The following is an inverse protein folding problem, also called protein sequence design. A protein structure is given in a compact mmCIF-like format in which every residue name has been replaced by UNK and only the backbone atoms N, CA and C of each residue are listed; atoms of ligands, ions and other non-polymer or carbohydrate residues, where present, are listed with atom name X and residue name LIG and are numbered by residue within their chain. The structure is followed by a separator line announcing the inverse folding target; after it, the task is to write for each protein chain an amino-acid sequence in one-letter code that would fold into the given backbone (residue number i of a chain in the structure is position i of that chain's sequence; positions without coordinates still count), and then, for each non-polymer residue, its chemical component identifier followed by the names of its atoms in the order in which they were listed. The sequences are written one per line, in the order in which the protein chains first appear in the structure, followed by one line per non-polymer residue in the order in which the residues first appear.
data_IF_085696683704
#
_entry.id   IF_085696683704
#
_cell.length_a   1.000
_cell.length_b   1.000
_cell.length_c   1.000
_cell.angle_alpha   90.00
_cell.angle_beta   90.00
_cell.angle_gamma   90.00
#
_symmetry.space_group_name_H-M   'P 1'
#
loop_
_entity.id
_entity.type
_entity.pdbx_description
1 polymer ?
#
# COMPACT_ATOMS: atom_id res chain seq x y z
N UNK A 1 -23.17 3.37 3.38
CA UNK A 1 -22.50 4.10 4.50
C UNK A 1 -23.18 5.32 4.39
N UNK A 2 -23.67 6.60 5.83
CA UNK A 2 -24.09 7.58 5.78
C UNK A 2 -22.97 8.83 5.64
N UNK A 3 -23.11 9.91 5.20
CA UNK A 3 -22.58 11.17 5.50
C UNK A 3 -22.50 11.95 6.95
N UNK A 4 -22.17 12.96 7.19
CA UNK A 4 -22.91 13.41 8.38
C UNK A 4 -24.35 14.10 8.20
N UNK A 5 -24.97 14.35 6.70
CA UNK A 5 -26.18 15.19 6.37
C UNK A 5 -26.83 13.53 6.32
N UNK A 6 -26.30 12.66 6.44
CA UNK A 6 -27.05 11.08 5.71
C UNK A 6 -27.82 10.61 4.95
N UNK A 7 -27.17 11.39 4.06
CA UNK A 7 -26.98 10.62 2.61
C UNK A 7 -26.28 9.43 2.65
N UNK A 8 -26.49 8.73 1.21
CA UNK A 8 -26.33 7.44 1.18
C UNK A 8 -24.53 7.75 0.20
N UNK A 9 -23.62 7.54 0.55
CA UNK A 9 -21.95 6.97 0.04
C UNK A 9 -21.33 5.94 0.26
N UNK A 10 -20.17 5.97 -0.94
CA UNK A 10 -19.04 4.67 -0.89
C UNK A 10 -17.66 4.93 -0.05
N UNK A 11 -17.33 4.44 0.30
CA UNK A 11 -16.02 4.41 1.06
C UNK A 11 -15.61 3.73 -0.19
N UNK A 12 -14.47 4.21 -1.02
CA UNK A 12 -13.30 3.60 -1.32
C UNK A 12 -11.98 3.65 -0.63
N UNK A 13 -11.09 3.25 -0.91
CA UNK A 13 -9.70 2.84 -0.62
C UNK A 13 -8.85 1.98 -1.06
N UNK A 14 -7.80 2.99 -1.59
CA UNK A 14 -7.17 2.90 -2.45
C UNK A 14 -5.60 2.43 -1.27
N UNK A 15 -5.09 1.31 -1.61
CA UNK A 15 -3.86 1.03 -1.18
C UNK A 15 -2.30 0.80 -1.95
N UNK A 16 -1.55 1.40 -1.42
CA UNK A 16 -0.11 1.32 -2.20
C UNK A 16 0.21 -0.49 -3.12
N UNK A 17 0.26 -0.63 -3.81
CA UNK A 17 1.04 -1.99 -4.41
C UNK A 17 2.11 -1.53 -4.41
N UNK A 18 3.02 -2.54 -2.82
CA UNK A 18 4.22 -2.19 -2.90
C UNK A 18 5.02 -3.79 -3.63
N UNK A 19 5.51 -3.57 -4.26
CA UNK A 19 6.47 -4.78 -5.01
C UNK A 19 7.43 -4.86 -4.26
N UNK A 20 7.37 -5.40 -3.53
CA UNK A 20 8.88 -5.54 -2.17
C UNK A 20 9.77 -6.41 -3.44
N UNK A 21 10.92 -5.61 -3.55
CA UNK A 21 12.04 -6.48 -4.24
C UNK A 21 12.33 -7.55 -3.28
N UNK A 22 11.46 -8.75 -3.58
CA UNK A 22 11.96 -10.07 -3.00
C UNK A 22 13.86 -10.68 -3.34
N UNK A 23 14.84 -9.79 -3.03
CA UNK A 23 15.95 -9.97 -3.06
C UNK A 23 16.22 -11.18 -2.02
N UNK A 24 15.70 -12.12 -2.43
CA UNK A 24 16.33 -13.30 -2.22
C UNK A 24 17.78 -13.42 -2.16
N UNK A 25 18.86 -12.72 -1.84
CA UNK A 25 20.14 -12.70 -1.65
C UNK A 25 20.33 -14.21 -1.88
N UNK A 26 20.39 -14.97 -2.18
CA UNK A 26 20.86 -16.63 -2.19
C UNK A 26 22.37 -16.26 -2.32
N UNK A 27 23.45 -16.23 -1.08
CA UNK A 27 24.34 -16.32 -0.49
C UNK A 27 24.80 -17.16 -1.45
N UNK A 28 26.17 -16.89 -2.77
CA UNK A 28 26.62 -17.52 -3.37
C UNK A 28 27.81 -18.49 -2.76
N UNK A 29 28.15 -18.08 -1.76
CA UNK A 29 29.33 -18.92 -0.86
C UNK A 29 29.09 -19.38 0.47
N UNK A 30 30.23 -20.52 1.35
CA UNK A 30 29.60 -21.22 2.42
C UNK A 30 29.90 -20.14 3.78
N UNK A 31 30.93 -19.14 3.72
CA UNK A 31 30.96 -17.91 4.49
C UNK A 31 30.06 -16.57 4.40
N UNK A 32 29.50 -17.00 3.18
CA UNK A 32 28.37 -15.97 3.31
C UNK A 32 26.85 -16.34 3.91
N UNK A 33 26.84 -17.72 3.78
CA UNK A 33 25.84 -18.42 4.46
C UNK A 33 25.81 -18.47 6.06
N UNK A 34 27.49 -18.72 6.77
CA UNK A 34 27.61 -18.51 7.54
C UNK A 34 27.80 -16.99 8.50
N UNK A 35 28.11 -16.04 7.51
CA UNK A 35 27.25 -14.96 8.17
C UNK A 35 26.02 -13.88 8.36
N UNK A 36 25.23 -14.95 7.43
CA UNK A 36 23.94 -14.44 7.15
C UNK A 36 23.42 -15.00 8.11
N UNK A 37 24.01 -16.33 8.81
CA UNK A 37 23.31 -17.32 10.04
C UNK A 37 23.06 -16.38 11.04
N UNK A 38 24.53 -16.10 11.32
CA UNK A 38 24.89 -15.35 12.56
C UNK A 38 24.66 -13.84 12.76
N UNK A 39 24.63 -13.00 11.74
CA UNK A 39 23.50 -11.61 11.68
C UNK A 39 21.76 -12.22 11.82
N UNK A 40 21.17 -13.00 11.55
CA UNK A 40 19.87 -13.51 11.96
C UNK A 40 19.76 -13.98 13.84
N UNK A 41 20.88 -15.05 13.58
CA UNK A 41 20.44 -14.91 15.22
C UNK A 41 21.10 -13.74 16.26
N UNK A 42 21.54 -12.76 15.85
CA UNK A 42 22.00 -11.65 16.65
C UNK A 42 20.63 -10.92 16.48
N UNK A 43 20.12 -10.46 15.50
CA UNK A 43 18.51 -9.97 15.37
C UNK A 43 17.47 -10.52 16.06
N UNK A 44 17.53 -11.78 15.98
CA UNK A 44 16.52 -12.87 17.27
C UNK A 44 17.10 -12.41 18.40
N UNK A 45 17.93 -11.50 19.17
CA UNK A 45 18.77 -11.87 20.34
C UNK A 45 18.16 -10.40 21.01
N UNK A 46 18.25 -9.35 20.06
CA UNK A 46 18.63 -7.92 20.25
C UNK A 46 16.03 -7.55 19.78
N UNK A 47 15.96 -6.81 21.10
CA UNK A 47 14.54 -6.68 21.27
C UNK A 47 13.94 -5.86 20.78
N UNK A 48 14.86 -4.92 20.38
CA UNK A 48 14.73 -2.98 19.64
C UNK A 48 14.61 -3.38 18.11
N UNK A 49 14.79 -4.58 17.68
CA UNK A 49 14.47 -4.78 15.72
C UNK A 49 13.08 -5.63 15.92
N UNK A 50 12.60 -5.58 16.95
CA UNK A 50 10.93 -6.30 17.26
C UNK A 50 10.03 -4.94 17.37
N UNK A 51 10.41 -3.90 16.97
CA UNK A 51 9.95 -2.79 16.26
C UNK A 51 8.87 -2.99 15.08
N UNK A 52 7.43 -3.41 15.53
CA UNK A 52 6.77 -3.94 13.77
C UNK A 52 6.93 -2.57 13.11
N UNK A 53 7.86 -2.86 12.04
CA UNK A 53 8.02 -1.95 11.04
C UNK A 53 6.47 -1.51 10.91
N UNK A 54 6.24 -0.29 11.25
CA UNK A 54 4.77 0.02 10.81
C UNK A 54 4.99 0.76 9.40
N UNK A 55 4.90 -0.45 8.61
CA UNK A 55 4.49 -0.08 7.29
C UNK A 55 2.94 0.72 7.12
N UNK A 56 3.53 2.08 7.47
CA UNK A 56 2.96 2.93 6.87
C UNK A 56 2.47 2.76 4.92
N UNK A 57 1.93 2.03 5.41
CA UNK A 57 1.29 1.80 3.22
C UNK A 57 0.76 3.01 3.20
N UNK A 58 1.22 3.84 2.57
CA UNK A 58 0.23 4.89 1.59
C UNK A 58 -1.16 4.31 1.31
N UNK A 59 -2.05 5.10 2.00
CA UNK A 59 -3.51 4.90 1.62
C UNK A 59 -4.64 6.23 1.71
N UNK A 60 -5.27 6.17 0.23
CA UNK A 60 -6.43 7.06 -0.01
C UNK A 60 -7.58 6.83 0.14
N UNK A 61 -8.71 7.36 1.06
CA UNK A 61 -9.71 6.91 1.50
C UNK A 61 -10.70 8.19 0.91
N UNK A 62 -10.96 7.87 -0.21
CA UNK A 62 -12.78 8.45 -0.47
C UNK A 62 -13.83 8.05 -0.48
N UNK A 63 -14.48 9.50 0.11
CA UNK A 63 -15.76 8.95 1.17
C UNK A 63 -16.58 9.98 -0.08
N UNK A 64 -17.45 9.13 -0.87
CA UNK A 64 -18.27 9.99 -2.00
C UNK A 64 -19.78 9.44 -1.79
N UNK A 65 -20.39 10.69 -2.06
CA UNK A 65 -21.81 10.68 -2.35
C UNK A 65 -21.95 9.51 -3.72
N UNK A 66 -23.03 8.80 -3.75
CA UNK A 66 -23.41 8.48 -4.90
C UNK A 66 -23.20 9.55 -6.58
N UNK A 67 -23.80 11.28 -6.23
CA UNK A 67 -23.28 11.88 -7.15
C UNK A 67 -21.38 12.19 -7.18
N UNK A 68 -21.27 12.45 -6.50
CA UNK A 68 -19.72 12.51 -6.75
C UNK A 68 -18.95 11.11 -7.01
N UNK A 69 -19.22 10.20 -7.06
CA UNK A 69 -18.85 9.27 -7.42
C UNK A 69 -18.99 9.18 -8.62
N UNK A 70 -20.27 9.19 -9.59
CA UNK A 70 -20.72 9.44 -10.96
C UNK A 70 -19.76 10.30 -11.61
N UNK A 71 -20.17 11.83 -11.03
CA UNK A 71 -19.03 13.00 -11.42
C UNK A 71 -17.66 12.44 -11.82
N UNK A 72 -16.86 11.64 -10.60
CA UNK A 72 -15.48 11.16 -10.70
C UNK A 72 -15.51 10.31 -11.75
N UNK A 73 -16.17 9.94 -12.84
CA UNK A 73 -16.54 9.29 -13.71
C UNK A 73 -15.11 7.92 -13.90
N UNK A 74 -14.72 7.72 -12.81
CA UNK A 74 -13.90 6.70 -12.84
C UNK A 74 -14.71 5.38 -12.14
N UNK A 75 -14.70 3.97 -12.67
CA UNK A 75 -15.53 3.36 -12.24
C UNK A 75 -14.04 2.25 -10.99
N UNK A 76 -14.03 2.20 -9.76
CA UNK A 76 -13.34 1.83 -9.06
C UNK A 76 -14.20 0.13 -8.54
N UNK A 77 -13.45 -0.78 -9.26
CA UNK A 77 -13.49 -2.24 -9.12
C UNK A 77 -12.72 -2.63 -8.00
N UNK A 78 -12.91 -4.01 -7.68
CA UNK A 78 -12.42 -4.48 -5.95
C UNK A 78 -11.01 -4.99 -6.67
N UNK A 79 -10.22 -5.41 -5.87
CA UNK A 79 -9.04 -5.75 -6.38
C UNK A 79 -7.94 -5.27 -7.77
N UNK A 80 -8.76 -3.77 -8.29
CA UNK A 80 -7.73 -3.82 -9.34
C UNK A 80 -6.65 -2.42 -9.02
N UNK A 81 -6.07 -2.39 -10.30
CA UNK A 81 -4.87 -1.61 -10.02
C UNK A 81 -5.14 0.06 -10.52
N UNK A 82 -4.75 1.54 -10.05
CA UNK A 82 -5.07 2.71 -10.29
C UNK A 82 -4.02 3.58 -10.36
N UNK A 83 -3.46 3.89 -11.39
CA UNK A 83 -2.52 5.08 -11.35
C UNK A 83 -3.34 6.22 -10.59
N UNK A 84 -2.76 7.26 -9.51
CA UNK A 84 -2.87 8.04 -8.85
C UNK A 84 -1.79 9.04 -9.41
N UNK A 85 -2.44 10.20 -10.12
CA UNK A 85 -1.65 11.30 -10.66
C UNK A 85 -1.57 12.57 -9.92
N UNK A 86 -0.70 13.18 -9.34
CA UNK A 86 -0.94 14.16 -8.59
C UNK A 86 -0.37 15.51 -9.36
N UNK A 87 -0.84 16.29 -9.73
CA UNK A 87 -0.61 17.04 -11.45
C UNK A 87 -1.46 18.56 -11.11
N UNK A 88 -1.12 19.94 -10.60
CA UNK A 88 -1.64 21.22 -11.55
C UNK A 88 -2.64 21.19 -10.37
N UNK A 89 -2.41 20.65 -9.00
CA UNK A 89 -3.38 20.89 -7.64
C UNK A 89 -4.76 19.61 -7.57
N UNK A 90 -4.53 18.99 -8.77
CA UNK A 90 -5.57 17.85 -8.77
C UNK A 90 -5.11 16.64 -8.93
N UNK A 91 -5.97 15.77 -8.39
CA UNK A 91 -5.50 14.08 -8.36
C UNK A 91 -6.60 13.79 -9.46
N UNK A 92 -5.57 12.96 -10.27
CA UNK A 92 -6.80 11.95 -11.49
C UNK A 92 -6.23 10.63 -10.86
N UNK A 93 -7.01 9.75 -11.04
CA UNK A 93 -6.99 8.25 -11.02
C UNK A 93 -7.50 7.61 -12.44
N UNK A 94 -6.18 6.76 -12.90
CA UNK A 94 -6.56 5.96 -14.17
C UNK A 94 -6.28 4.76 -14.10
N UNK A 95 -7.03 3.89 -14.58
CA UNK A 95 -7.20 2.38 -14.64
C UNK A 95 -5.62 1.64 -15.27
N UNK A 96 -4.98 1.17 -14.89
CA UNK A 96 -4.28 -0.12 -15.17
C UNK A 96 -4.51 -0.88 -15.88
N UNK A 97 -4.12 -0.55 -17.85
CA UNK A 97 -5.14 -1.42 -18.47
C UNK A 97 -4.26 -2.70 -18.27
#
# INVERSE_FOLDING_TARGET
MRDASGNLGKRIELVEENVIPSFAIRPQSEEARMVQDVVRALQQQIPIFGSRMQFHQPKIILFLTEQEYERLGVRFDVNQVYDVILSDETIKFRKVS
#
